data_IF_526562154716
#
_entry.id   IF_526562154716
#
_cell.length_a   1.000
_cell.length_b   1.000
_cell.length_c   1.000
_cell.angle_alpha   90.00
_cell.angle_beta   90.00
_cell.angle_gamma   90.00
#
_symmetry.space_group_name_H-M   'P 1'
#
loop_
_entity.id
_entity.type
_entity.pdbx_description
1 polymer ?
#
# COMPACT_ATOMS: atom_id res chain seq x y z
N UNK A 1 13.90 -8.52 13.70
CA UNK A 1 12.30 -6.75 13.71
C UNK A 1 12.76 -5.88 12.20
N UNK A 2 11.78 -6.73 11.40
CA UNK A 2 12.19 -6.12 9.66
C UNK A 2 12.10 -4.75 9.59
N UNK A 3 12.55 -3.52 9.32
CA UNK A 3 12.55 -2.39 8.50
C UNK A 3 11.96 -2.72 7.84
N UNK A 4 10.50 -2.71 6.60
CA UNK A 4 10.55 -2.50 5.37
C UNK A 4 10.96 -1.43 5.33
N UNK A 5 12.10 -1.49 4.21
CA UNK A 5 12.64 -0.38 3.58
C UNK A 5 12.19 1.28 3.04
N UNK A 6 11.51 1.78 3.20
CA UNK A 6 11.27 3.23 2.85
C UNK A 6 12.34 4.04 1.89
N UNK A 7 11.97 3.17 0.68
CA UNK A 7 12.40 3.81 -0.66
C UNK A 7 10.92 4.62 -1.27
N UNK A 8 11.33 5.86 -1.16
CA UNK A 8 9.37 6.43 -1.78
C UNK A 8 9.28 5.99 -3.01
N UNK A 9 7.92 5.30 -2.76
CA UNK A 9 7.35 4.85 -3.98
C UNK A 9 7.42 6.40 -5.38
N UNK A 10 8.10 6.04 -6.25
CA UNK A 10 7.64 7.46 -7.03
C UNK A 10 6.68 7.63 -7.45
N UNK A 11 5.82 8.64 -7.12
CA UNK A 11 4.43 8.81 -7.76
C UNK A 11 4.07 10.09 -7.03
N UNK A 12 3.15 10.83 -7.73
CA UNK A 12 2.17 12.35 -6.88
C UNK A 12 1.46 12.09 -6.02
N UNK A 13 0.84 10.71 -5.73
CA UNK A 13 -0.26 10.07 -4.68
C UNK A 13 0.18 8.99 -3.98
N UNK A 14 0.72 8.82 -3.20
CA UNK A 14 1.39 7.68 -2.47
C UNK A 14 0.37 7.52 -1.01
N UNK A 15 -0.32 6.73 -0.78
CA UNK A 15 -0.85 6.11 0.31
C UNK A 15 -0.24 5.80 1.47
N UNK A 16 -0.04 6.75 2.51
CA UNK A 16 0.60 6.53 3.99
C UNK A 16 -0.25 5.61 4.74
N UNK A 17 0.63 4.93 5.74
CA UNK A 17 -0.40 4.54 7.11
C UNK A 17 -0.66 5.71 7.95
N UNK A 18 -1.43 5.85 8.39
CA UNK A 18 -2.26 6.30 9.47
C UNK A 18 -1.70 6.42 10.81
N UNK A 19 -0.87 5.05 11.33
CA UNK A 19 -0.36 4.75 12.42
C UNK A 19 1.44 5.08 12.10
N UNK A 20 2.00 5.09 11.47
CA UNK A 20 3.44 5.15 11.67
C UNK A 20 3.80 6.06 10.39
N UNK A 21 2.79 6.75 9.39
CA UNK A 21 3.11 7.05 8.47
C UNK A 21 4.30 6.40 7.04
N UNK A 22 4.59 5.20 6.59
CA UNK A 22 5.24 4.74 6.21
C UNK A 22 4.59 4.75 4.97
N UNK A 23 5.23 5.34 3.64
CA UNK A 23 4.48 4.28 2.38
C UNK A 23 3.89 2.85 1.88
N UNK A 24 2.95 3.16 1.77
CA UNK A 24 2.01 1.61 1.62
C UNK A 24 2.14 1.13 0.75
N UNK A 25 1.04 2.29 -0.56
CA UNK A 25 1.29 2.15 -1.91
C UNK A 25 0.96 3.21 -2.86
N UNK A 26 1.22 3.13 -3.58
CA UNK A 26 1.02 4.24 -5.25
C UNK A 26 -0.39 3.76 -5.50
N UNK A 27 -0.66 5.09 -5.71
CA UNK A 27 -2.70 5.05 -5.80
C UNK A 27 -2.41 4.64 -7.69
N UNK A 28 -1.21 4.10 -8.47
CA UNK A 28 -1.44 3.74 -9.80
C UNK A 28 -1.06 2.45 -9.21
N UNK A 29 -0.60 1.91 -8.49
CA UNK A 29 -1.10 0.43 -8.27
C UNK A 29 -2.61 0.09 -7.90
N UNK A 30 -3.21 0.93 -7.35
CA UNK A 30 -4.51 0.29 -7.40
C UNK A 30 -5.45 -0.36 -8.47
N UNK A 31 -5.79 -1.45 -8.26
CA UNK A 31 -6.37 -2.61 -9.00
C UNK A 31 -8.23 -2.69 -9.33
N UNK A 32 -8.59 -2.36 -7.77
CA UNK A 32 -10.20 -2.32 -7.64
C UNK A 32 -10.56 -1.56 -6.69
N UNK A 33 -11.46 -1.01 -6.24
CA UNK A 33 -11.48 0.18 -5.40
C UNK A 33 -13.11 -0.35 -4.83
N UNK A 34 -13.75 -1.53 -5.05
CA UNK A 34 -15.06 -1.84 -4.69
C UNK A 34 -15.03 -3.29 -3.31
N UNK A 35 -13.80 -2.98 -2.93
CA UNK A 35 -13.72 -4.00 -1.57
C UNK A 35 -14.01 -3.42 -0.61
N UNK A 36 -14.57 -4.28 0.50
CA UNK A 36 -15.49 -3.52 1.55
C UNK A 36 -14.42 -4.33 2.89
N UNK A 37 -13.69 -3.94 3.65
CA UNK A 37 -13.66 -4.67 5.18
C UNK A 37 -14.26 -5.01 6.04
N UNK A 38 -13.75 -4.61 7.46
CA UNK A 38 -14.37 -4.19 8.63
C UNK A 38 -14.66 -2.99 9.34
N UNK A 39 -13.75 -2.40 8.60
CA UNK A 39 -13.93 -0.87 8.72
C UNK A 39 -14.07 0.38 7.71
N UNK A 40 -14.77 -0.43 6.47
CA UNK A 40 -15.42 0.45 5.46
C UNK A 40 -14.57 0.28 4.44
N UNK A 41 -14.53 0.86 3.38
CA UNK A 41 -14.02 1.37 1.90
C UNK A 41 -12.43 0.65 2.17
N UNK A 42 -12.27 -0.57 1.25
CA UNK A 42 -10.79 -0.87 0.78
C UNK A 42 -10.56 -1.32 -0.18
N UNK A 43 -9.26 -0.99 -0.60
CA UNK A 43 -8.46 -1.00 -2.13
C UNK A 43 -7.56 -2.31 -2.43
N UNK A 44 -7.79 -2.99 -3.28
CA UNK A 44 -6.98 -3.94 -3.51
C UNK A 44 -5.98 -2.92 -4.62
N UNK A 45 -4.31 -3.69 -4.39
CA UNK A 45 -3.65 -3.05 -4.78
C UNK A 45 -2.95 -4.65 -5.67
N UNK A 46 -1.45 -4.18 -6.40
CA UNK A 46 -0.55 -5.17 -7.20
C UNK A 46 0.87 -4.10 -6.35
N UNK A 47 1.39 -5.11 -6.05
CA UNK A 47 2.83 -5.14 -5.65
C UNK A 47 3.35 -6.42 -7.41
N UNK A 48 4.20 -5.31 -8.03
CA UNK A 48 5.05 -6.14 -9.10
C UNK A 48 6.28 -6.54 -8.92
N UNK A 49 6.97 -5.93 -8.59
CA UNK A 49 8.34 -6.12 -7.69
C UNK A 49 8.70 -5.90 -6.41
N UNK A 50 9.34 -7.25 -5.67
CA UNK A 50 10.23 -6.84 -4.66
C UNK A 50 11.60 -6.58 -4.94
N UNK A 51 12.28 -5.70 -4.61
CA UNK A 51 13.78 -5.52 -5.13
C UNK A 51 14.84 -6.10 -4.51
N UNK A 52 14.55 -7.39 -3.29
CA UNK A 52 15.30 -8.28 -2.61
C UNK A 52 14.66 -9.48 -3.00
N UNK A 53 15.00 -10.70 -3.55
CA UNK A 53 14.95 -12.03 -4.18
C UNK A 53 14.00 -12.66 -2.68
N UNK A 54 14.75 -11.91 -1.54
CA UNK A 54 14.37 -12.91 -0.38
C UNK A 54 12.23 -12.26 0.16
N UNK A 55 12.32 -11.61 -0.57
CA UNK A 55 10.64 -10.67 -0.36
C UNK A 55 10.15 -11.23 -1.49
N UNK A 56 10.33 -11.83 -2.53
CA UNK A 56 8.97 -12.09 -3.74
C UNK A 56 8.05 -12.53 -2.95
N UNK A 57 8.12 -12.97 -1.57
CA UNK A 57 6.81 -13.77 -1.37
C UNK A 57 5.82 -12.49 -0.62
N UNK A 58 6.32 -11.63 -1.07
CA UNK A 58 5.36 -10.08 -0.39
C UNK A 58 4.80 -9.92 -1.94
N UNK A 59 5.48 -10.20 -3.47
CA UNK A 59 5.25 -9.70 -4.55
C UNK A 59 3.51 -9.99 -4.66
N UNK A 60 2.53 -9.67 -5.52
CA UNK A 60 1.26 -9.80 -5.52
C UNK A 60 0.19 -9.23 -5.27
N UNK A 61 -0.95 -9.16 -5.02
CA UNK A 61 -2.03 -8.54 -4.38
C UNK A 61 -2.27 -8.28 -3.19
N UNK A 62 -2.43 -6.98 -2.50
CA UNK A 62 -2.56 -7.16 -1.13
C UNK A 62 -4.26 -6.01 -0.99
N UNK A 63 -5.14 -6.18 0.03
CA UNK A 63 -5.77 -5.22 0.38
C UNK A 63 -5.50 -4.44 1.15
N UNK A 64 -5.74 -3.31 1.36
CA UNK A 64 -5.70 -2.52 2.49
C UNK A 64 -6.61 -1.71 2.38
N UNK A 65 -7.76 -1.63 3.68
CA UNK A 65 -8.58 -0.63 4.13
C UNK A 65 -8.53 0.79 4.34
N UNK A 66 -9.15 1.72 3.76
CA UNK A 66 -8.89 3.09 3.84
C UNK A 66 -8.46 3.90 5.33
N UNK A 67 -9.49 3.28 5.85
CA UNK A 67 -9.45 3.48 7.33
C UNK A 67 -8.14 3.46 8.27
N UNK A 68 -7.28 3.03 7.50
CA UNK A 68 -5.63 2.23 8.27
C UNK A 68 -4.67 3.45 7.48
N UNK A 69 -5.35 3.86 6.12
CA UNK A 69 -4.68 4.40 5.51
C UNK A 69 -4.61 6.33 5.60
N UNK A 70 -3.62 7.32 5.64
CA UNK A 70 -3.61 8.45 5.15
C UNK A 70 -3.48 9.57 4.36
N UNK A 71 -4.48 9.74 3.55
CA UNK A 71 -4.68 10.83 2.42
C UNK A 71 -3.59 12.05 2.55
N UNK A 72 -2.64 11.61 2.22
CA UNK A 72 -1.82 13.26 1.92
C UNK A 72 -2.10 13.63 0.57
N UNK A 73 -2.72 14.58 -0.03
CA UNK A 73 -2.76 15.29 -1.09
C UNK A 73 -4.08 15.11 -1.75
N UNK A 74 -5.47 15.91 -1.47
CA UNK A 74 -6.43 15.70 -2.16
C UNK A 74 -6.56 16.97 -3.34
#
# INVERSE_FOLDING_TARGET
MGLLFLESLPGPKVFKCGRCKVDLASHDAIISKDFHGRHGRAYLFRNEKAYEESQKYKEGKYILEKARMSKEGW
#
